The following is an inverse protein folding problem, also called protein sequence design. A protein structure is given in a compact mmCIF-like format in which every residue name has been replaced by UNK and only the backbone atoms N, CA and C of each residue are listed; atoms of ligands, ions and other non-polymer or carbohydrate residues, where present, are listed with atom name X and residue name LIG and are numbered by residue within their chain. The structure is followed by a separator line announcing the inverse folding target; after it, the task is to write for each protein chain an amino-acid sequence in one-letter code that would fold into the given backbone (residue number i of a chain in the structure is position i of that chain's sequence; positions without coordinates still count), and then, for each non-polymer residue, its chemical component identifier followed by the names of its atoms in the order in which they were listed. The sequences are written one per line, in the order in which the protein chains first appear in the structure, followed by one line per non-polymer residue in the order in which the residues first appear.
data_IF_978532807426
#
_entry.id   IF_978532807426
#
_cell.length_a   1.000
_cell.length_b   1.000
_cell.length_c   1.000
_cell.angle_alpha   90.00
_cell.angle_beta   90.00
_cell.angle_gamma   90.00
#
_symmetry.space_group_name_H-M   'P 1'
#
loop_
_entity.id
_entity.type
_entity.pdbx_description
1 polymer ?
#
# COMPACT_ATOMS: atom_id res chain seq x y z
N UNK A 1 -37.35 -1.84 -24.83
CA UNK A 1 -37.58 -3.01 -23.85
C UNK A 1 -36.65 -2.71 -22.83
N UNK A 2 -36.57 -1.97 -22.05
CA UNK A 2 -35.70 -2.16 -21.06
C UNK A 2 -35.85 -1.26 -19.97
N UNK A 3 -37.33 -1.21 -18.93
CA UNK A 3 -37.56 0.48 -18.21
C UNK A 3 -36.27 0.06 -17.12
N UNK A 4 -36.00 1.35 -17.41
CA UNK A 4 -35.06 1.69 -16.48
C UNK A 4 -35.83 2.09 -15.04
N UNK A 5 -36.75 1.72 -14.38
CA UNK A 5 -37.20 1.90 -13.44
C UNK A 5 -36.22 1.79 -12.40
N UNK A 6 -35.52 3.32 -11.97
CA UNK A 6 -34.78 4.13 -10.73
C UNK A 6 -35.97 4.43 -9.73
N UNK A 7 -35.86 3.29 -9.14
CA UNK A 7 -36.26 3.28 -7.74
C UNK A 7 -36.12 4.49 -6.59
N UNK A 8 -37.10 5.70 -7.21
CA UNK A 8 -37.04 6.75 -6.96
C UNK A 8 -37.94 6.63 -5.43
N UNK A 9 -36.29 6.50 -4.09
CA UNK A 9 -37.36 5.97 -2.83
C UNK A 9 -37.95 7.27 -2.29
N UNK A 10 -39.30 6.99 -2.01
CA UNK A 10 -40.26 7.95 -1.50
C UNK A 10 -40.07 7.78 -0.29
N UNK A 11 -39.90 9.30 0.74
CA UNK A 11 -40.11 9.86 1.77
C UNK A 11 -41.11 10.13 2.01
N UNK A 12 -41.93 9.76 3.16
CA UNK A 12 -43.78 9.97 3.43
C UNK A 12 -43.06 11.16 4.82
N UNK A 13 -43.57 13.02 4.17
CA UNK A 13 -43.35 13.47 5.09
C UNK A 13 -44.52 13.32 6.42
N UNK A 14 -44.09 14.44 7.27
CA UNK A 14 -45.04 13.97 8.75
C UNK A 14 -46.54 14.66 8.36
N UNK A 15 -46.86 15.04 7.42
CA UNK A 15 -48.13 15.44 6.91
C UNK A 15 -48.76 14.32 5.28
N UNK A 16 -48.06 13.53 5.47
CA UNK A 16 -48.69 12.51 4.21
C UNK A 16 -48.16 12.50 3.14
N UNK A 17 -47.52 13.46 2.70
CA UNK A 17 -47.41 13.71 1.12
C UNK A 17 -45.90 13.51 0.62
N UNK A 18 -45.94 12.44 -0.81
CA UNK A 18 -44.58 11.84 -0.59
C UNK A 18 -43.76 12.76 -0.97
N UNK A 19 -42.36 12.75 -0.77
CA UNK A 19 -41.48 14.14 -1.03
C UNK A 19 -39.77 13.07 -1.66
N UNK A 20 -39.76 13.56 -3.12
CA UNK A 20 -38.52 12.73 -3.24
C UNK A 20 -37.33 12.92 -2.34
N UNK A 21 -37.05 11.62 -2.35
CA UNK A 21 -35.33 11.58 -1.38
C UNK A 21 -34.60 13.02 -1.33
N UNK A 22 -33.93 13.32 -2.81
CA UNK A 22 -33.58 14.61 -3.13
C UNK A 22 -34.27 15.51 -2.58
N UNK A 23 -35.25 16.03 -2.61
CA UNK A 23 -35.78 17.05 -1.59
C UNK A 23 -35.15 16.90 0.20
N UNK A 24 -35.86 16.21 1.03
CA UNK A 24 -35.65 15.90 2.03
C UNK A 24 -34.30 16.25 2.02
N UNK A 25 -33.33 15.72 1.53
CA UNK A 25 -31.69 15.30 1.76
C UNK A 25 -31.53 17.01 1.30
N UNK A 26 -32.32 18.17 0.73
CA UNK A 26 -32.10 19.20 0.69
C UNK A 26 -32.38 19.99 1.76
N UNK A 27 -33.74 19.31 2.04
CA UNK A 27 -34.25 20.16 3.36
C UNK A 27 -33.25 20.05 4.89
N UNK A 28 -32.85 18.78 4.96
CA UNK A 28 -31.95 18.00 5.85
C UNK A 28 -30.27 18.84 5.67
N UNK A 29 -29.87 19.02 4.78
CA UNK A 29 -28.79 19.55 4.11
C UNK A 29 -28.77 21.22 5.03
N UNK A 30 -30.11 21.83 4.02
CA UNK A 30 -29.87 23.62 4.61
C UNK A 30 -30.39 23.40 6.03
N UNK A 31 -30.87 22.59 6.74
CA UNK A 31 -31.10 23.01 8.04
C UNK A 31 -29.98 22.77 9.05
N UNK A 32 -29.21 21.69 8.59
CA UNK A 32 -27.96 21.10 9.69
C UNK A 32 -26.95 21.54 8.87
N UNK A 33 -26.79 22.39 7.59
CA UNK A 33 -25.71 22.77 7.65
C UNK A 33 -24.42 21.47 7.30
N UNK A 34 -24.80 20.10 7.18
CA UNK A 34 -23.73 18.87 7.21
C UNK A 34 -24.05 18.60 5.67
N UNK A 35 -23.05 18.41 4.75
CA UNK A 35 -22.59 17.69 4.06
C UNK A 35 -21.84 16.36 3.89
N UNK A 36 -23.05 15.81 3.20
CA UNK A 36 -22.18 14.34 2.78
C UNK A 36 -20.91 13.61 2.57
N UNK A 37 -20.23 12.89 2.69
CA UNK A 37 -19.10 12.70 2.52
C UNK A 37 -19.14 11.35 1.83
N UNK A 38 -18.57 10.99 0.98
CA UNK A 38 -18.43 9.29 0.31
C UNK A 38 -16.76 9.23 0.22
N UNK A 39 -15.87 7.95 0.74
CA UNK A 39 -14.68 8.22 0.71
C UNK A 39 -14.61 6.50 0.04
N UNK A 40 -13.39 6.31 -0.74
CA UNK A 40 -13.23 5.58 -1.14
C UNK A 40 -11.54 5.44 -1.25
N UNK A 41 -10.78 3.98 -0.13
CA UNK A 41 -9.74 3.48 -0.58
C UNK A 41 -9.15 2.63 -1.29
N UNK A 42 -8.33 2.33 -2.23
CA UNK A 42 -7.87 1.62 -3.03
C UNK A 42 -6.75 1.08 -2.60
N UNK A 43 -5.85 -0.27 -2.76
CA UNK A 43 -5.08 -1.25 -2.43
C UNK A 43 -3.80 -1.42 -3.44
N UNK A 44 -4.60 -1.17 -5.05
CA UNK A 44 -3.66 -2.03 -6.00
C UNK A 44 -2.20 -0.76 -6.02
N UNK A 45 -1.56 -1.74 -6.67
CA UNK A 45 -0.10 -1.24 -7.12
C UNK A 45 -0.31 -0.44 -9.00
N UNK A 46 -0.57 0.51 -8.92
CA UNK A 46 -0.76 1.36 -9.88
C UNK A 46 0.87 2.26 -10.34
N UNK A 47 0.65 2.31 -11.57
CA UNK A 47 2.00 3.51 -12.31
C UNK A 47 0.84 4.41 -12.87
N UNK A 48 1.55 5.19 -12.59
CA UNK A 48 0.61 7.27 -13.14
C UNK A 48 1.82 7.72 -13.50
N UNK A 49 1.38 7.88 -14.70
CA UNK A 49 2.07 8.94 -15.60
C UNK A 49 1.76 10.30 -15.64
N UNK A 50 1.92 11.64 -15.91
CA UNK A 50 1.37 12.47 -16.49
C UNK A 50 0.41 12.52 -17.16
N UNK A 51 0.54 11.73 -18.29
CA UNK A 51 -0.54 11.59 -19.49
C UNK A 51 -2.14 11.20 -18.65
N UNK A 52 -1.90 10.06 -17.76
CA UNK A 52 -3.33 9.69 -17.42
C UNK A 52 -3.69 10.50 -16.05
N UNK A 53 -2.85 11.24 -15.73
CA UNK A 53 -3.73 12.78 -14.91
C UNK A 53 -4.21 13.78 -15.92
N UNK A 54 -3.89 13.98 -17.30
CA UNK A 54 -4.32 14.64 -18.02
C UNK A 54 -6.00 13.97 -18.52
N UNK A 55 -5.71 12.54 -18.72
CA UNK A 55 -6.68 12.15 -18.95
C UNK A 55 -8.05 12.28 -17.74
N UNK A 56 -7.55 11.92 -16.88
CA UNK A 56 -8.62 12.19 -15.26
C UNK A 56 -9.36 14.00 -15.69
N UNK A 57 -8.49 14.66 -15.74
CA UNK A 57 -8.78 15.91 -15.67
C UNK A 57 -9.80 16.10 -16.79
N UNK A 58 -9.43 15.82 -18.11
CA UNK A 58 -10.16 15.51 -19.41
C UNK A 58 -11.59 15.22 -18.88
N UNK A 59 -11.89 13.65 -18.31
CA UNK A 59 -12.57 13.20 -18.31
C UNK A 59 -13.97 14.00 -16.77
N UNK A 60 -12.96 14.43 -16.26
CA UNK A 60 -14.00 15.32 -14.80
C UNK A 60 -14.75 16.84 -15.60
N UNK A 61 -13.94 17.19 -17.02
CA UNK A 61 -14.07 18.51 -17.13
C UNK A 61 -15.84 18.03 -18.16
N UNK A 62 -15.66 16.53 -18.75
CA UNK A 62 -16.34 16.09 -19.74
C UNK A 62 -17.82 16.09 -19.21
N UNK A 63 -17.17 15.29 -17.89
CA UNK A 63 -18.78 14.62 -16.63
C UNK A 63 -19.68 16.12 -16.60
N UNK A 64 -18.54 17.19 -16.31
CA UNK A 64 -19.40 18.38 -15.60
C UNK A 64 -20.08 19.08 -16.34
N UNK A 65 -19.86 18.84 -18.07
CA UNK A 65 -20.55 19.52 -18.70
C UNK A 65 -22.19 19.07 -19.36
N UNK A 66 -22.39 18.03 -18.96
CA UNK A 66 -23.26 17.14 -18.72
C UNK A 66 -24.21 17.83 -17.48
N UNK A 67 -23.75 18.80 -16.74
CA UNK A 67 -24.42 19.21 -15.68
C UNK A 67 -24.37 20.67 -15.69
N UNK A 68 -25.48 21.07 -15.49
CA UNK A 68 -25.51 22.53 -15.58
C UNK A 68 -24.85 23.43 -14.30
N UNK A 69 -23.21 23.32 -14.71
CA UNK A 69 -21.74 23.60 -13.73
C UNK A 69 -21.83 25.39 -13.85
N UNK A 70 -21.99 26.35 -12.93
CA UNK A 70 -21.75 27.19 -12.70
C UNK A 70 -20.33 28.05 -12.66
N UNK A 71 -19.91 27.22 -11.91
CA UNK A 71 -18.32 27.36 -11.52
C UNK A 71 -17.73 26.24 -11.40
N UNK A 72 -16.47 26.40 -12.13
CA UNK A 72 -15.23 24.54 -11.76
C UNK A 72 -14.22 25.39 -11.27
N UNK A 73 -13.47 25.06 -10.67
CA UNK A 73 -11.72 24.98 -10.08
C UNK A 73 -11.24 23.48 -9.56
N UNK A 74 -9.99 23.57 -10.20
CA UNK A 74 -9.20 22.77 -9.96
C UNK A 74 -7.74 23.03 -9.30
N UNK A 75 -7.58 22.35 -8.06
CA UNK A 75 -6.29 23.08 -7.58
C UNK A 75 -5.25 21.92 -7.54
N UNK A 76 -4.12 21.51 -7.25
CA UNK A 76 -3.29 19.89 -7.57
C UNK A 76 -2.05 20.77 -6.40
N UNK A 77 -2.17 19.71 -5.44
CA UNK A 77 -1.20 19.87 -4.30
C UNK A 77 -0.07 18.34 -5.05
N UNK A 78 1.13 18.41 -5.21
CA UNK A 78 2.28 17.73 -4.90
C UNK A 78 3.45 17.71 -4.11
N UNK A 79 3.17 16.61 -3.16
CA UNK A 79 3.86 16.46 -2.52
C UNK A 79 5.64 15.79 -2.45
N UNK A 80 6.87 16.33 -2.20
CA UNK A 80 7.79 15.41 -2.44
C UNK A 80 8.52 14.87 -1.36
N UNK A 81 9.48 14.03 -1.71
CA UNK A 81 10.28 13.30 -0.59
C UNK A 81 11.18 13.97 0.59
N UNK A 82 11.40 15.47 -0.76
CA UNK A 82 11.97 16.26 0.50
C UNK A 82 11.71 17.36 1.47
N UNK A 83 10.09 17.30 1.66
CA UNK A 83 9.70 17.91 2.53
C UNK A 83 8.95 19.19 1.68
N UNK A 84 9.53 19.72 0.04
CA UNK A 84 9.02 20.35 -0.46
C UNK A 84 7.36 20.27 -0.73
N UNK A 85 6.35 21.10 -0.77
CA UNK A 85 5.29 21.18 -1.33
C UNK A 85 4.86 22.19 -2.28
N UNK A 86 4.37 21.66 -3.55
CA UNK A 86 3.95 22.82 -4.32
C UNK A 86 2.37 22.85 -4.67
N UNK A 87 1.61 23.55 -4.68
CA UNK A 87 0.11 23.93 -4.79
C UNK A 87 0.18 24.69 -6.30
N UNK A 88 -0.59 24.15 -6.61
CA UNK A 88 -1.18 24.45 -7.97
C UNK A 88 -2.67 25.47 -7.84
N UNK A 89 -2.93 26.33 -8.66
CA UNK A 89 -4.95 26.98 -8.53
C UNK A 89 -5.30 26.56 -9.65
N UNK A 90 -4.71 25.71 -10.87
CA UNK A 90 -5.00 24.99 -12.10
C UNK A 90 -4.83 23.77 -12.42
N UNK A 91 -5.14 22.90 -13.16
CA UNK A 91 -4.28 21.98 -13.69
C UNK A 91 -3.62 22.70 -15.21
N UNK A 92 -3.88 23.28 -15.58
CA UNK A 92 -3.04 23.70 -16.52
C UNK A 92 -1.84 24.52 -16.50
N UNK A 93 -1.33 25.15 -14.82
CA UNK A 93 -0.51 25.85 -13.89
C UNK A 93 0.11 24.73 -13.85
N UNK A 94 -0.11 23.66 -13.29
CA UNK A 94 0.58 22.15 -12.83
C UNK A 94 0.86 21.90 -14.01
N UNK A 95 0.11 21.25 -15.68
CA UNK A 95 0.82 20.97 -16.70
C UNK A 95 1.84 21.86 -17.09
N UNK A 96 1.80 23.10 -16.92
CA UNK A 96 3.15 24.20 -17.66
C UNK A 96 4.17 23.99 -16.52
N UNK A 97 4.24 24.00 -15.09
CA UNK A 97 5.51 23.83 -14.44
C UNK A 97 5.67 22.34 -13.78
N UNK A 98 5.13 20.82 -14.17
CA UNK A 98 5.65 19.52 -13.42
C UNK A 98 6.41 19.59 -14.16
N UNK A 99 7.26 19.56 -15.08
CA UNK A 99 7.79 18.89 -16.02
C UNK A 99 9.66 19.54 -15.47
N UNK A 100 9.61 20.79 -14.82
CA UNK A 100 10.93 21.07 -14.42
C UNK A 100 11.65 21.19 -13.31
N UNK A 101 10.79 20.31 -12.57
CA UNK A 101 11.25 19.41 -11.06
C UNK A 101 12.10 18.76 -10.71
N UNK A 102 13.28 18.61 -9.67
CA UNK A 102 14.08 17.98 -9.81
C UNK A 102 14.15 16.97 -8.20
N UNK A 103 13.00 16.82 -7.57
CA UNK A 103 12.02 16.01 -6.91
C UNK A 103 11.46 14.98 -6.77
N UNK A 104 11.75 13.84 -6.47
CA UNK A 104 10.64 12.30 -6.03
C UNK A 104 9.31 12.67 -5.52
N UNK A 105 8.53 12.68 -5.72
CA UNK A 105 6.87 12.66 -6.13
C UNK A 105 6.85 11.85 -5.03
N UNK A 106 6.07 12.16 -3.29
CA UNK A 106 5.58 11.22 -2.28
C UNK A 106 4.45 11.04 -2.52
N UNK A 107 3.61 12.09 -2.69
CA UNK A 107 1.83 12.16 -3.14
C UNK A 107 1.32 13.08 -4.07
N UNK A 108 0.23 13.05 -4.57
CA UNK A 108 0.00 13.74 -5.09
C UNK A 108 -1.92 14.08 -4.83
N UNK A 109 -2.22 15.21 -4.82
CA UNK A 109 -3.59 15.48 -4.58
C UNK A 109 -4.37 16.44 -6.08
N UNK A 110 -5.37 15.74 -5.92
CA UNK A 110 -6.11 16.64 -7.16
C UNK A 110 -7.86 17.37 -6.30
N UNK A 111 -7.79 18.12 -6.26
CA UNK A 111 -9.28 18.70 -5.38
C UNK A 111 -9.51 19.74 -6.67
N UNK A 112 -11.12 18.83 -7.14
CA UNK A 112 -11.90 19.50 -7.81
C UNK A 112 -12.81 20.48 -6.94
N UNK A 113 -13.89 21.61 -7.25
CA UNK A 113 -14.36 22.00 -6.41
C UNK A 113 -15.35 22.74 -7.51
N UNK A 114 -16.57 22.33 -7.78
CA UNK A 114 -17.71 22.89 -8.40
C UNK A 114 -19.56 23.28 -7.53
N UNK A 115 -19.61 24.20 -8.68
CA UNK A 115 -21.33 24.41 -8.43
C UNK A 115 -22.30 23.86 -9.31
N UNK A 116 -22.95 22.93 -9.18
CA UNK A 116 -24.00 22.26 -10.04
C UNK A 116 -25.35 22.81 -9.34
N UNK A 117 -25.98 23.46 -10.65
CA UNK A 117 -27.68 23.67 -10.34
C UNK A 117 -28.33 22.93 -10.47
N UNK A 118 -28.98 22.00 -9.69
CA UNK A 118 -29.75 20.90 -9.37
C UNK A 118 -31.03 20.98 -9.91
N UNK A 119 -31.81 20.61 -11.29
CA UNK A 119 -32.83 20.74 -12.05
C UNK A 119 -33.96 20.95 -11.06
N UNK A 120 -34.20 20.24 -9.97
CA UNK A 120 -35.41 20.56 -9.25
C UNK A 120 -35.35 21.74 -8.01
N UNK A 121 -34.29 22.32 -7.83
CA UNK A 121 -34.66 23.07 -6.42
C UNK A 121 -34.05 24.33 -6.95
N UNK A 122 -32.98 24.24 -8.42
CA UNK A 122 -32.27 25.32 -9.36
C UNK A 122 -31.69 26.86 -8.37
N UNK A 123 -30.96 25.77 -7.52
CA UNK A 123 -30.05 26.14 -6.56
C UNK A 123 -29.09 26.02 -6.99
N UNK A 124 -27.79 26.52 -6.92
CA UNK A 124 -26.30 26.10 -7.17
C UNK A 124 -25.50 25.51 -5.98
N UNK A 125 -24.88 24.56 -5.87
CA UNK A 125 -25.04 24.06 -4.96
C UNK A 125 -23.60 22.87 -4.62
N UNK A 126 -23.00 23.40 -3.69
CA UNK A 126 -20.87 22.85 -3.93
C UNK A 126 -20.88 21.58 -3.90
N UNK A 127 -19.56 20.90 -4.27
CA UNK A 127 -19.50 19.63 -4.49
C UNK A 127 -18.00 19.68 -4.34
N UNK A 128 -17.00 18.99 -3.89
CA UNK A 128 -15.94 19.02 -3.63
C UNK A 128 -15.17 17.47 -3.97
N UNK A 129 -14.58 17.52 -4.58
CA UNK A 129 -13.49 15.85 -5.27
C UNK A 129 -12.44 15.87 -4.98
N UNK A 130 -11.82 15.27 -4.15
CA UNK A 130 -10.50 14.79 -4.18
C UNK A 130 -9.78 13.96 -4.37
N UNK A 131 -8.89 13.66 -4.86
CA UNK A 131 -8.36 12.61 -6.10
C UNK A 131 -6.74 12.27 -5.33
N UNK A 132 -6.47 11.65 -4.31
CA UNK A 132 -5.09 11.42 -3.48
C UNK A 132 -4.77 10.21 -3.69
N UNK A 133 -3.11 10.19 -4.54
CA UNK A 133 -2.33 9.56 -4.96
C UNK A 133 -1.11 9.53 -4.49
N UNK A 134 -0.42 7.69 -4.02
CA UNK A 134 0.26 8.02 -3.40
C UNK A 134 1.67 7.54 -3.77
N UNK A 135 2.77 7.59 -4.05
CA UNK A 135 4.04 6.98 -4.63
C UNK A 135 4.74 6.02 -3.56
N UNK A 136 4.79 5.14 -3.65
CA UNK A 136 5.75 4.17 -2.55
C UNK A 136 6.95 4.38 -3.08
N UNK A 137 7.58 4.90 -4.04
CA UNK A 137 8.91 4.88 -4.15
C UNK A 137 9.31 6.46 -3.27
N UNK A 138 8.29 7.50 -3.52
CA UNK A 138 8.61 8.56 -2.99
C UNK A 138 8.66 8.77 -1.35
N UNK A 139 7.31 7.79 -1.17
CA UNK A 139 8.10 7.69 0.55
C UNK A 139 9.01 6.73 1.24
N UNK A 140 9.16 6.03 0.17
CA UNK A 140 10.25 5.03 0.74
C UNK A 140 11.60 6.21 0.58
N UNK A 141 11.93 7.04 0.10
CA UNK A 141 12.96 7.78 -0.33
C UNK A 141 13.19 8.88 0.78
N UNK A 142 11.85 8.99 1.08
CA UNK A 142 11.28 10.29 2.61
C UNK A 142 12.30 9.02 4.12
N UNK A 143 11.56 8.12 3.67
CA UNK A 143 12.04 7.36 4.98
C UNK A 143 13.41 7.28 5.10
N UNK A 144 14.20 6.55 3.90
CA UNK A 144 15.45 6.66 3.97
C UNK A 144 16.76 7.95 4.07
N UNK A 145 15.86 9.12 3.51
CA UNK A 145 16.73 10.58 3.62
C UNK A 145 16.10 10.77 5.55
N UNK A 146 15.34 10.37 6.07
CA UNK A 146 15.12 10.22 7.57
C UNK A 146 15.38 9.66 8.43
N UNK A 147 16.15 8.92 7.90
CA UNK A 147 16.99 7.87 8.89
C UNK A 147 15.19 7.06 9.77
N UNK A 148 14.25 6.94 9.51
CA UNK A 148 13.23 6.35 10.40
C UNK A 148 13.56 5.36 11.08
N UNK A 149 13.08 5.13 12.31
CA UNK A 149 13.44 3.80 12.67
C UNK A 149 12.59 2.89 12.22
N UNK A 150 12.86 1.43 12.65
CA UNK A 150 12.15 0.50 12.64
C UNK A 150 11.05 0.25 12.50
N UNK A 151 10.33 1.04 13.79
CA UNK A 151 8.73 0.86 14.62
C UNK A 151 8.35 2.02 13.37
N UNK A 152 8.65 3.09 13.11
CA UNK A 152 7.97 4.00 12.26
C UNK A 152 7.89 3.63 10.51
N UNK A 153 9.20 2.86 10.24
CA UNK A 153 9.20 1.99 9.14
C UNK A 153 8.11 1.16 8.85
N UNK A 154 7.50 0.45 10.10
CA UNK A 154 6.36 -0.40 10.32
C UNK A 154 5.02 0.04 10.13
N UNK A 155 4.96 1.27 10.66
CA UNK A 155 3.67 1.78 10.56
C UNK A 155 3.65 2.28 9.49
N UNK A 156 4.63 3.13 8.85
CA UNK A 156 4.54 3.60 7.55
C UNK A 156 4.14 2.39 6.53
N UNK A 157 4.91 1.28 6.55
CA UNK A 157 4.27 -0.01 5.66
C UNK A 157 2.85 -0.25 5.77
N UNK A 158 2.44 0.35 6.77
CA UNK A 158 0.75 -0.27 6.47
C UNK A 158 -0.36 0.55 6.16
N UNK A 159 0.01 2.01 6.48
CA UNK A 159 -0.55 2.89 6.17
C UNK A 159 0.00 2.87 4.29
N UNK A 160 0.83 2.40 4.06
CA UNK A 160 1.25 2.65 2.12
C UNK A 160 0.54 1.53 1.72
N UNK A 161 -0.41 0.67 2.49
CA UNK A 161 -1.29 -0.02 1.78
C UNK A 161 -1.73 0.29 1.09
N UNK A 162 -2.69 1.46 1.31
CA UNK A 162 -3.41 2.68 0.70
C UNK A 162 -2.75 3.73 -0.37
N UNK A 163 -2.71 2.91 -1.76
CA UNK A 163 -2.13 3.37 -3.06
C UNK A 163 -2.83 4.56 -3.40
N UNK A 164 -4.29 4.91 -3.78
CA UNK A 164 -4.96 5.90 -3.45
C UNK A 164 -6.59 5.81 -2.60
N UNK A 165 -6.76 7.34 -2.86
CA UNK A 165 -8.24 7.46 -1.94
C UNK A 165 -8.80 8.78 -2.81
N UNK A 166 -9.98 8.38 -2.99
CA UNK A 166 -11.20 9.21 -3.28
C UNK A 166 -12.26 9.83 -2.63
N UNK A 167 -12.30 11.04 -2.58
CA UNK A 167 -13.24 11.65 -1.40
C UNK A 167 -14.12 12.58 -2.20
N UNK A 168 -15.15 12.25 -2.07
CA UNK A 168 -16.46 13.27 -2.43
C UNK A 168 -17.16 13.85 -1.46
N UNK A 169 -17.49 14.96 -1.71
CA UNK A 169 -18.42 16.10 -0.54
C UNK A 169 -19.06 16.46 -1.43
N UNK A 170 -20.88 15.49 -1.49
CA UNK A 170 -21.78 16.23 -1.85
C UNK A 170 -23.27 16.34 -1.22
N UNK A 171 -24.04 17.20 -2.18
CA UNK A 171 -25.54 17.22 -1.56
C UNK A 171 -26.49 16.49 -2.20
N UNK A 172 -26.18 16.04 -3.74
CA UNK A 172 -27.20 14.91 -4.29
C UNK A 172 -26.16 13.69 -4.52
N UNK A 173 -26.83 12.32 -3.83
CA UNK A 173 -25.84 11.26 -4.20
C UNK A 173 -25.97 10.46 -5.23
N UNK A 174 -26.66 10.70 -6.12
CA UNK A 174 -26.93 10.25 -7.90
C UNK A 174 -25.67 11.28 -8.44
N UNK A 175 -25.44 12.22 -8.30
CA UNK A 175 -24.40 12.82 -8.83
C UNK A 175 -23.47 12.53 -8.26
N UNK A 176 -22.88 12.16 -6.71
CA UNK A 176 -21.67 11.36 -6.25
C UNK A 176 -21.54 10.28 -6.35
N UNK A 177 -22.27 9.42 -6.93
CA UNK A 177 -22.51 7.98 -7.11
C UNK A 177 -21.70 7.82 -8.70
N UNK A 178 -22.22 8.75 -9.61
CA UNK A 178 -21.81 9.30 -11.20
C UNK A 178 -20.23 9.68 -11.30
N UNK A 179 -20.12 10.56 -10.42
CA UNK A 179 -18.58 11.12 -9.95
C UNK A 179 -17.84 9.82 -9.90
N UNK A 180 -18.18 9.01 -8.50
CA UNK A 180 -17.41 7.91 -7.83
C UNK A 180 -16.98 6.56 -9.09
N UNK A 181 -18.44 6.66 -9.74
CA UNK A 181 -18.16 5.79 -11.20
C UNK A 181 -16.71 5.82 -12.08
N UNK A 182 -16.65 7.04 -12.49
CA UNK A 182 -15.92 8.04 -13.53
C UNK A 182 -14.71 7.58 -13.07
N UNK A 183 -14.45 7.98 -11.44
CA UNK A 183 -13.54 7.88 -10.96
C UNK A 183 -12.96 6.85 -10.98
N UNK A 184 -13.68 5.68 -10.40
CA UNK A 184 -13.49 4.37 -10.48
C UNK A 184 -12.61 3.61 -11.88
N UNK A 185 -13.64 4.18 -12.65
CA UNK A 185 -13.34 3.43 -14.11
C UNK A 185 -11.79 3.82 -14.83
N UNK A 186 -11.45 5.06 -14.12
CA UNK A 186 -10.09 5.63 -14.46
C UNK A 186 -9.47 4.60 -13.71
N UNK A 187 -9.25 4.83 -12.39
CA UNK A 187 -8.39 3.68 -11.51
C UNK A 187 -8.65 2.76 -12.45
N UNK A 188 -9.52 1.94 -12.60
CA UNK A 188 -8.95 0.35 -13.31
C UNK A 188 -8.82 0.52 -14.45
N UNK A 189 -8.48 1.53 -15.40
CA UNK A 189 -7.84 1.68 -16.66
C UNK A 189 -6.09 2.21 -16.56
N UNK A 190 -5.93 2.13 -15.13
CA UNK A 190 -4.60 2.90 -14.87
C UNK A 190 -3.46 1.25 -15.17
N UNK A 191 -2.28 1.53 -15.41
CA UNK A 191 -1.43 0.46 -15.67
C UNK A 191 -1.21 -0.01 -13.98
N UNK A 192 -1.65 -1.89 -13.85
CA UNK A 192 -1.33 -1.85 -12.31
C UNK A 192 0.08 -2.89 -12.73
N UNK A 193 1.02 -2.73 -11.57
CA UNK A 193 2.05 -3.91 -11.77
C UNK A 193 1.10 -5.11 -10.64
N UNK A 194 1.67 -6.18 -11.69
CA UNK A 194 1.20 -7.43 -11.03
C UNK A 194 1.75 -7.82 -9.74
N UNK A 195 1.05 -8.58 -9.07
CA UNK A 195 1.42 -9.13 -7.81
C UNK A 195 2.08 -10.38 -8.53
N UNK A 196 2.90 -10.66 -8.62
CA UNK A 196 4.05 -11.73 -9.23
C UNK A 196 3.36 -12.91 -7.78
N UNK A 197 3.20 -14.31 -7.86
CA UNK A 197 2.76 -14.96 -6.66
C UNK A 197 4.06 -15.14 -6.05
N UNK A 198 5.58 -14.78 -6.32
CA UNK A 198 6.65 -14.62 -5.68
C UNK A 198 6.42 -13.89 -4.66
N UNK A 199 5.31 -12.78 -4.82
CA UNK A 199 5.20 -11.88 -3.82
C UNK A 199 3.92 -12.57 -2.69
N UNK A 200 3.33 -13.29 -2.86
CA UNK A 200 2.43 -14.12 -1.34
C UNK A 200 3.13 -14.79 -0.64
N UNK A 201 4.54 -15.68 -1.48
CA UNK A 201 5.59 -16.29 -1.01
C UNK A 201 6.12 -15.33 0.18
N UNK A 202 6.71 -14.65 -1.05
CA UNK A 202 7.64 -13.18 0.20
C UNK A 202 7.04 -13.21 1.43
N UNK A 203 5.77 -12.08 1.71
CA UNK A 203 4.72 -12.00 2.39
C UNK A 203 4.15 -13.19 2.95
N UNK A 204 3.92 -14.31 3.42
CA UNK A 204 3.90 -15.43 3.79
C UNK A 204 5.40 -15.73 4.82
N UNK A 205 6.31 -15.56 3.95
CA UNK A 205 7.61 -15.90 4.50
C UNK A 205 7.98 -14.51 5.50
N UNK A 206 7.82 -13.44 4.92
CA UNK A 206 7.92 -12.07 5.51
C UNK A 206 6.97 -12.47 7.24
N UNK A 207 5.86 -12.16 6.95
CA UNK A 207 4.84 -12.61 8.07
C UNK A 207 5.57 -13.67 9.51
N UNK A 208 5.88 -14.82 8.41
CA UNK A 208 5.79 -15.82 9.25
C UNK A 208 7.50 -15.67 9.49
N UNK A 209 8.32 -15.40 9.33
CA UNK A 209 10.14 -15.61 9.14
C UNK A 209 10.31 -15.87 10.46
N UNK A 210 9.85 -15.08 11.47
CA UNK A 210 10.15 -15.86 13.09
C UNK A 210 10.10 -17.07 13.25
N UNK A 211 9.16 -17.54 12.78
CA UNK A 211 8.45 -18.81 12.77
C UNK A 211 8.95 -20.01 12.44
N UNK A 212 8.77 -19.33 10.74
CA UNK A 212 9.62 -20.40 10.14
C UNK A 212 11.10 -20.74 10.34
N UNK A 213 11.49 -19.93 10.42
CA UNK A 213 13.07 -20.13 10.80
C UNK A 213 13.42 -21.12 12.68
N UNK A 214 12.38 -20.82 13.60
CA UNK A 214 12.04 -21.78 14.57
C UNK A 214 11.67 -23.01 14.13
N UNK A 215 10.70 -23.14 13.17
CA UNK A 215 10.20 -24.66 12.64
C UNK A 215 10.85 -25.27 12.26
N UNK A 216 11.89 -24.40 11.32
CA UNK A 216 12.92 -25.28 10.62
C UNK A 216 14.48 -25.58 11.66
N UNK A 217 14.65 -24.76 12.61
CA UNK A 217 15.93 -25.01 13.24
C UNK A 217 15.20 -26.14 14.32
N UNK A 218 14.08 -26.35 14.50
CA UNK A 218 13.41 -27.49 15.60
C UNK A 218 13.02 -28.92 14.70
N UNK A 219 12.67 -28.91 13.42
CA UNK A 219 13.25 -29.96 12.39
C UNK A 219 14.30 -30.52 12.24
N UNK A 220 15.21 -29.53 11.98
CA UNK A 220 16.87 -29.86 11.41
C UNK A 220 17.27 -30.52 13.00
N UNK A 221 17.10 -30.06 14.16
CA UNK A 221 17.51 -30.09 15.37
C UNK A 221 17.17 -31.78 15.90
N UNK A 222 15.52 -32.29 14.95
CA UNK A 222 15.35 -33.75 15.67
C UNK A 222 15.86 -34.56 14.85
N UNK A 223 15.80 -34.01 13.59
CA UNK A 223 16.81 -34.67 12.73
C UNK A 223 17.88 -35.47 12.96
N UNK A 224 19.15 -34.10 13.56
CA UNK A 224 20.13 -34.30 14.38
C UNK A 224 20.39 -35.13 15.83
N UNK A 225 19.10 -34.86 16.17
CA UNK A 225 18.65 -36.16 17.36
C UNK A 225 18.62 -37.30 16.59
N UNK A 226 17.58 -37.31 16.29
CA UNK A 226 17.33 -38.93 15.88
C UNK A 226 18.81 -39.88 15.00
N UNK A 227 19.62 -38.81 14.00
CA UNK A 227 20.54 -39.51 13.31
C UNK A 227 21.93 -40.04 14.37
N UNK A 228 22.11 -39.27 15.56
CA UNK A 228 23.38 -39.22 16.17
C UNK A 228 22.78 -40.47 17.26
N UNK A 229 21.63 -40.25 17.79
CA UNK A 229 21.27 -41.03 18.78
C UNK A 229 20.59 -42.54 18.99
N UNK A 230 19.78 -42.54 17.64
CA UNK A 230 19.16 -43.61 17.20
C UNK A 230 20.17 -45.16 17.49
N UNK A 231 21.46 -44.57 17.15
CA UNK A 231 22.38 -46.32 17.61
C UNK A 231 22.61 -46.30 19.02
N UNK A 232 22.78 -45.11 19.49
CA UNK A 232 23.65 -45.23 20.88
C UNK A 232 22.37 -45.17 22.12
N UNK A 233 21.67 -45.83 22.26
CA UNK A 233 20.31 -45.82 23.66
C UNK A 233 21.34 -46.43 24.17
N UNK A 234 21.40 -46.18 24.65
CA UNK A 234 22.51 -47.26 26.29
C UNK A 234 22.15 -46.41 27.12
N UNK A 235 21.71 -47.45 28.67
CA UNK A 235 21.07 -46.94 30.09
C UNK A 235 21.81 -46.15 30.58
N UNK A 236 22.60 -45.72 29.96
CA UNK A 236 23.73 -45.07 31.06
C UNK A 236 23.35 -43.00 31.22
N UNK A 237 23.34 -43.18 33.07
CA UNK A 237 23.16 -41.80 33.06
C UNK A 237 23.76 -40.23 32.51
N UNK A 238 25.26 -41.16 32.07
CA UNK A 238 26.42 -39.97 31.73
C UNK A 238 26.01 -39.98 30.40
N UNK A 239 25.86 -40.54 29.54
CA UNK A 239 25.12 -40.28 27.86
C UNK A 239 24.13 -39.08 27.75
N UNK A 240 23.26 -39.51 28.67
CA UNK A 240 21.75 -38.82 28.39
C UNK A 240 22.15 -37.14 28.97
N UNK A 241 23.05 -36.89 29.97
CA UNK A 241 23.69 -35.66 30.26
C UNK A 241 24.16 -35.04 29.33
N UNK A 242 24.94 -35.47 28.79
CA UNK A 242 25.69 -35.16 27.45
C UNK A 242 24.69 -34.46 26.19
N UNK A 243 24.03 -35.97 26.11
CA UNK A 243 22.89 -35.41 24.68
C UNK A 243 22.30 -34.39 25.13
N UNK A 244 21.60 -34.07 26.39
CA UNK A 244 20.61 -32.86 27.03
C UNK A 244 21.39 -31.91 26.95
N UNK A 245 22.98 -31.80 27.27
CA UNK A 245 23.78 -30.26 27.29
C UNK A 245 23.74 -30.40 25.73
N UNK A 246 24.31 -31.02 24.66
CA UNK A 246 24.44 -30.47 23.31
C UNK A 246 23.08 -29.68 22.98
N UNK A 247 22.13 -30.68 23.11
CA UNK A 247 20.60 -30.17 22.58
C UNK A 247 20.38 -28.76 23.44
N UNK A 248 20.18 -28.22 24.50
CA UNK A 248 20.04 -27.50 24.92
C UNK A 248 20.87 -26.31 24.33
N UNK A 249 22.46 -26.41 24.23
CA UNK A 249 23.42 -25.42 23.78
C UNK A 249 22.70 -25.41 21.82
N UNK A 250 22.34 -26.15 21.17
CA UNK A 250 22.20 -26.68 19.71
C UNK A 250 20.74 -25.21 19.00
N UNK A 251 20.48 -25.60 20.35
CA UNK A 251 18.50 -24.80 20.72
C UNK A 251 18.93 -23.43 20.93
N UNK A 252 19.63 -23.26 21.49
CA UNK A 252 20.25 -21.95 22.16
C UNK A 252 20.56 -20.74 20.78
N UNK A 253 21.49 -21.47 20.19
CA UNK A 253 22.50 -20.73 19.07
C UNK A 253 21.60 -20.81 18.12
N UNK A 254 21.16 -21.78 17.57
CA UNK A 254 19.89 -21.67 16.64
C UNK A 254 18.68 -20.87 16.37
N UNK A 255 18.51 -20.81 17.62
CA UNK A 255 17.16 -19.33 18.03
C UNK A 255 18.54 -18.36 17.95
N UNK A 256 19.70 -17.54 18.49
CA UNK A 256 19.79 -16.37 18.36
C UNK A 256 20.41 -16.22 17.31
N UNK A 257 20.86 -16.88 16.12
CA UNK A 257 21.29 -17.11 14.50
C UNK A 257 19.81 -17.49 13.72
N UNK A 258 18.73 -17.84 14.23
CA UNK A 258 17.58 -18.19 13.49
C UNK A 258 16.58 -16.82 13.65
N UNK A 259 16.83 -15.97 14.75
CA UNK A 259 16.04 -14.95 14.90
C UNK A 259 16.83 -13.68 13.70
N UNK A 260 18.12 -13.46 14.45
CA UNK A 260 19.44 -12.50 13.31
C UNK A 260 18.80 -12.97 12.43
N UNK A 261 19.19 -13.90 11.79
CA UNK A 261 18.80 -14.37 9.82
C UNK A 261 17.26 -13.96 9.52
N UNK A 262 16.26 -14.57 10.44
CA UNK A 262 15.22 -14.67 9.89
C UNK A 262 14.61 -12.77 10.23
N UNK A 263 14.94 -12.20 11.19
CA UNK A 263 14.57 -10.65 11.04
C UNK A 263 15.67 -10.04 9.63
N UNK A 264 16.88 -10.58 9.58
CA UNK A 264 17.43 -9.80 8.49
C UNK A 264 16.63 -10.26 7.07
N UNK A 265 16.01 -11.69 6.64
CA UNK A 265 15.53 -11.78 5.82
C UNK A 265 14.23 -11.44 5.80
N UNK A 266 13.31 -11.55 7.03
CA UNK A 266 11.97 -10.64 6.62
C UNK A 266 12.29 -9.16 6.52
N UNK A 267 13.18 -8.47 6.81
CA UNK A 267 13.66 -6.76 5.90
C UNK A 267 13.91 -7.00 4.58
N UNK A 268 14.65 -7.98 4.46
CA UNK A 268 14.83 -8.52 2.80
C UNK A 268 13.96 -8.73 1.72
N UNK A 269 12.97 -9.41 2.42
CA UNK A 269 11.76 -9.86 1.55
C UNK A 269 10.55 -8.30 1.35
N UNK A 270 10.58 -7.97 2.51
CA UNK A 270 9.63 -6.50 2.74
C UNK A 270 10.29 -5.42 1.94
N UNK A 271 11.16 -5.38 1.20
CA UNK A 271 11.94 -4.55 0.17
C UNK A 271 11.25 -5.40 -1.58
N UNK A 272 10.49 -6.39 -1.46
CA UNK A 272 10.13 -7.00 -2.92
C UNK A 272 8.88 -6.75 -3.31
N UNK A 273 8.06 -5.91 -1.98
CA UNK A 273 6.69 -5.54 -2.61
C UNK A 273 6.55 -4.47 -3.65
N UNK A 274 5.90 -4.69 -5.11
CA UNK A 274 5.47 -4.02 -5.99
C UNK A 274 4.99 -3.24 -5.05
N UNK A 275 5.22 -1.70 -5.93
CA UNK A 275 5.30 -0.23 -5.74
C UNK A 275 4.64 0.74 -6.16
N UNK A 276 3.59 1.05 -5.70
CA UNK A 276 3.33 2.73 -6.18
C UNK A 276 4.06 3.65 -6.58
N UNK A 277 3.65 3.74 -8.20
CA UNK A 277 4.91 4.71 -8.73
C UNK A 277 3.78 6.01 -9.77
N UNK A 278 4.35 7.04 -9.07
CA UNK A 278 4.04 8.23 -9.93
C UNK A 278 5.37 8.72 -10.74
N UNK A 279 4.92 8.61 -12.06
CA UNK A 279 5.66 9.28 -13.00
C UNK A 279 5.74 11.23 -13.09
N UNK A 280 6.19 11.87 -12.52
CA UNK A 280 6.50 12.95 -12.60
C UNK A 280 7.59 13.79 -13.21
N UNK A 281 8.55 13.28 -12.61
CA UNK A 281 10.14 13.84 -12.42
C UNK A 281 11.23 12.56 -13.20
N UNK A 282 12.05 13.09 -13.65
CA UNK A 282 13.35 11.87 -13.80
C UNK A 282 13.61 11.39 -12.43
N UNK A 283 13.74 12.33 -11.16
CA UNK A 283 14.32 11.94 -10.01
C UNK A 283 12.98 10.80 -9.86
N UNK A 284 11.74 10.91 -10.23
CA UNK A 284 11.09 9.35 -9.67
C UNK A 284 11.83 8.23 -10.08
N UNK A 285 12.19 7.73 -11.61
CA UNK A 285 12.75 7.13 -12.56
C UNK A 285 13.67 6.83 -11.56
N UNK A 286 15.13 7.44 -11.33
CA UNK A 286 16.72 7.57 -10.92
C UNK A 286 16.43 6.53 -9.50
N UNK A 287 15.20 7.26 -8.63
CA UNK A 287 14.90 6.52 -7.36
C UNK A 287 13.99 5.36 -7.42
N UNK A 288 13.26 5.23 -8.59
CA UNK A 288 12.44 3.76 -8.94
C UNK A 288 13.84 2.91 -8.75
N UNK A 289 15.16 2.94 -9.86
CA UNK A 289 16.04 2.26 -10.30
C UNK A 289 17.51 2.10 -9.16
N UNK A 290 16.91 2.75 -7.98
CA UNK A 290 17.74 2.92 -6.59
C UNK A 290 17.20 1.85 -5.74
N UNK A 291 16.15 2.18 -5.62
CA UNK A 291 15.33 0.88 -4.62
C UNK A 291 15.24 -0.55 -5.89
N UNK A 292 15.29 -0.51 -6.76
CA UNK A 292 15.09 -1.46 -7.41
C UNK A 292 17.20 -2.16 -7.71
N UNK A 293 18.05 -1.36 -7.55
CA UNK A 293 19.21 -1.80 -7.31
C UNK A 293 19.52 -1.74 -5.77
N UNK A 294 18.69 -1.42 -4.70
CA UNK A 294 19.06 -1.99 -3.30
C UNK A 294 17.87 -3.87 -3.03
N UNK A 295 17.22 -3.98 -3.98
CA UNK A 295 16.22 -4.70 -4.21
C UNK A 295 17.23 -6.20 -4.53
N UNK A 296 18.22 -5.95 -5.65
CA UNK A 296 18.90 -6.70 -6.05
C UNK A 296 20.26 -7.12 -4.81
N UNK A 297 21.11 -5.98 -4.17
CA UNK A 297 21.60 -6.15 -2.74
C UNK A 297 21.10 -7.05 -1.95
N UNK A 298 20.01 -6.90 -1.59
CA UNK A 298 18.65 -7.46 -0.80
C UNK A 298 18.85 -8.99 -1.26
N UNK A 299 18.34 -9.67 -2.27
CA UNK A 299 18.33 -10.82 -2.86
C UNK A 299 19.90 -11.56 -2.80
N UNK A 300 20.94 -10.85 -3.14
CA UNK A 300 22.25 -11.07 -3.22
C UNK A 300 22.89 -11.55 -1.94
N UNK A 301 22.70 -10.38 -1.04
CA UNK A 301 22.76 -11.05 0.18
C UNK A 301 21.74 -12.55 1.16
N UNK A 302 20.29 -12.68 0.45
CA UNK A 302 19.38 -13.37 1.21
C UNK A 302 20.08 -14.68 0.75
N UNK A 303 20.84 -15.18 -0.41
CA UNK A 303 21.39 -16.18 -0.93
C UNK A 303 22.77 -16.56 0.02
N UNK A 304 23.42 -15.49 0.26
CA UNK A 304 24.42 -15.20 0.90
C UNK A 304 24.63 -16.21 2.34
N UNK A 305 23.06 -15.79 3.03
CA UNK A 305 22.89 -16.07 4.11
C UNK A 305 21.94 -17.25 4.56
N UNK A 306 21.31 -17.60 3.56
CA UNK A 306 20.98 -19.15 2.80
C UNK A 306 22.53 -20.45 2.81
N UNK A 307 22.96 -19.90 2.07
CA UNK A 307 24.47 -20.49 1.81
C UNK A 307 25.32 -20.62 3.02
N UNK A 308 25.20 -19.33 3.92
CA UNK A 308 26.09 -19.37 4.84
C UNK A 308 25.39 -20.49 6.32
N UNK A 309 24.11 -20.31 6.54
CA UNK A 309 23.47 -20.97 7.33
C UNK A 309 23.74 -22.68 6.88
N UNK A 310 23.60 -23.19 5.81
CA UNK A 310 24.08 -24.49 5.42
C UNK A 310 25.26 -24.58 5.88
N UNK A 311 26.30 -23.96 5.32
CA UNK A 311 27.71 -23.91 5.71
C UNK A 311 28.18 -24.22 7.32
N UNK A 312 27.50 -23.58 7.88
CA UNK A 312 27.61 -23.38 9.17
C UNK A 312 26.97 -24.59 9.71
N UNK A 313 25.84 -25.04 9.35
CA UNK A 313 25.44 -26.37 9.88
C UNK A 313 26.58 -27.90 9.39
N UNK A 314 26.81 -27.80 8.30
CA UNK A 314 27.62 -28.52 7.83
C UNK A 314 28.68 -28.60 8.66
N UNK A 315 29.79 -27.68 9.04
CA UNK A 315 31.16 -27.03 9.90
C UNK A 315 30.34 -27.80 11.25
N UNK A 316 29.23 -27.46 11.57
CA UNK A 316 29.23 -27.88 13.13
C UNK A 316 28.71 -29.10 13.22
N UNK A 317 28.20 -30.00 12.26
CA UNK A 317 28.29 -31.77 11.86
C UNK A 317 29.31 -32.38 11.90
N UNK A 318 30.57 -31.27 10.96
CA UNK A 318 32.12 -32.08 11.18
C UNK A 318 32.70 -31.94 12.15
N UNK A 319 32.17 -30.77 12.94
CA UNK A 319 33.06 -30.91 14.45
C UNK A 319 32.53 -31.74 15.25
N UNK A 320 31.39 -32.07 15.08
CA UNK A 320 30.61 -32.96 16.43
C UNK A 320 31.55 -34.05 16.04
N UNK A 321 31.63 -34.56 14.56
CA UNK A 321 31.99 -36.07 13.85
C UNK A 321 33.62 -36.28 14.51
N UNK A 322 34.35 -35.06 14.72
CA UNK A 322 35.51 -34.85 14.78
C UNK A 322 36.29 -35.54 15.97
N UNK A 323 34.93 -34.60 16.82
CA UNK A 323 34.90 -34.99 18.49
C UNK A 323 34.48 -36.31 18.90
N UNK A 324 33.95 -37.29 18.11
CA UNK A 324 33.50 -38.20 18.14
C UNK A 324 32.20 -38.31 18.95
N UNK A 325 31.29 -37.44 18.74
CA UNK A 325 29.91 -37.00 19.20
C UNK A 325 29.06 -37.01 18.41
#
# INVERSE_FOLDING_TARGET
MSDGNEATEIVLSGTGSEISFQVYQDVYNSITGHRENLSRNMFDFHKVGFDDLKSLHAQMEQMLEQYACEASGCSVVVRYSDGRTDSFSSFERFETLSGAKVGCVENLELSYEFLIVLPKTKEAKTYKVGVFLMSHVGLLDRLNRSNASDLERNMMNDLMKITARFHIEYVDVSVARSIEAQLDEWYRGLKKEPLIFRHKIARFFATHSGQVTKFAGFVALISITWYLFLPSISSDTSSLFKILTVFVASVSMMTGIGYGLGSWAGRSFKSLSPMAFIKLSNADVETKSSVRQSYLKSIGALVLAAVGTISVSLLATYVASLLGI
#
